data_IF_020871495911
#
_entry.id   IF_020871495911
#
_cell.length_a   1.000
_cell.length_b   1.000
_cell.length_c   1.000
_cell.angle_alpha   90.00
_cell.angle_beta   90.00
_cell.angle_gamma   90.00
#
_symmetry.space_group_name_H-M   'P 1'
#
loop_
_entity.id
_entity.type
_entity.pdbx_description
1 polymer ?
#
# COMPACT_ATOMS: atom_id res chain seq x y z
N UNK A 1 -9.08 -10.81 -65.54
CA UNK A 1 -9.02 -9.75 -64.35
C UNK A 1 -8.42 -10.63 -63.11
N UNK A 2 -6.76 -9.09 -63.70
CA UNK A 2 -6.00 -9.77 -62.78
C UNK A 2 -5.43 -9.50 -61.74
N UNK A 3 -4.48 -10.14 -60.48
CA UNK A 3 -3.77 -8.65 -59.46
C UNK A 3 -4.89 -9.11 -57.62
N UNK A 4 -3.87 -9.28 -56.71
CA UNK A 4 -2.21 -9.08 -56.56
C UNK A 4 -2.38 -9.60 -54.95
N UNK A 5 -1.26 -10.64 -54.75
CA UNK A 5 -0.27 -10.25 -53.61
C UNK A 5 -0.08 -9.83 -52.22
N UNK A 6 0.18 -10.44 -51.48
CA UNK A 6 1.02 -9.84 -50.45
C UNK A 6 0.97 -8.89 -49.37
N UNK A 7 0.30 -9.22 -48.11
CA UNK A 7 1.83 -8.73 -46.95
C UNK A 7 1.11 -9.31 -45.89
N UNK A 8 2.31 -9.70 -45.48
CA UNK A 8 2.78 -9.93 -43.94
C UNK A 8 2.56 -9.00 -42.91
N UNK A 9 2.41 -8.74 -42.29
CA UNK A 9 3.53 -7.54 -40.88
C UNK A 9 2.47 -8.22 -39.59
N UNK A 10 3.57 -9.34 -38.75
CA UNK A 10 3.61 -9.10 -37.63
C UNK A 10 3.90 -7.64 -36.66
N UNK A 11 2.89 -7.04 -35.94
CA UNK A 11 3.00 -6.32 -35.28
C UNK A 11 3.14 -6.63 -33.91
N UNK A 12 4.51 -6.83 -33.59
CA UNK A 12 4.56 -6.48 -31.83
C UNK A 12 4.77 -5.30 -31.60
N UNK A 13 3.59 -5.21 -30.79
CA UNK A 13 3.12 -4.19 -30.07
C UNK A 13 3.77 -3.87 -28.17
N UNK A 14 4.78 -4.01 -28.15
CA UNK A 14 4.95 -3.01 -27.40
C UNK A 14 4.80 -3.21 -25.59
N UNK A 15 5.07 -4.08 -24.96
CA UNK A 15 5.83 -4.16 -23.66
C UNK A 15 6.67 -2.88 -23.17
N UNK A 16 6.25 -1.96 -22.87
CA UNK A 16 7.07 -0.68 -22.20
C UNK A 16 7.97 -1.55 -21.05
N UNK A 17 9.25 -2.04 -21.40
CA UNK A 17 10.15 -1.92 -20.70
C UNK A 17 10.44 -0.93 -20.10
N UNK A 18 9.97 -0.87 -19.37
CA UNK A 18 9.71 1.02 -18.29
C UNK A 18 8.57 0.64 -17.13
N UNK A 19 7.68 -0.58 -16.43
CA UNK A 19 7.16 -0.29 -15.61
C UNK A 19 7.82 -0.80 -14.54
N UNK A 20 7.99 0.24 -14.04
CA UNK A 20 8.87 0.34 -12.31
C UNK A 20 7.50 -0.11 -11.85
N UNK A 21 7.46 -1.74 -10.92
CA UNK A 21 7.10 -2.60 -10.42
C UNK A 21 5.86 -1.17 -9.93
N UNK A 22 4.47 -1.88 -10.16
CA UNK A 22 3.61 -0.80 -10.00
C UNK A 22 3.46 -0.75 -8.23
N UNK A 23 4.29 0.12 -7.17
CA UNK A 23 4.16 -0.48 -5.98
C UNK A 23 2.86 -0.76 -5.48
N UNK A 24 2.56 -1.11 -4.50
CA UNK A 24 1.13 -2.03 -4.51
C UNK A 24 0.39 -0.75 -3.57
N UNK A 25 -0.38 -0.24 -4.01
CA UNK A 25 -1.40 0.85 -3.52
C UNK A 25 -3.26 0.33 -3.49
N UNK A 26 -3.71 1.53 -2.53
CA UNK A 26 -5.28 1.74 -2.94
C UNK A 26 -5.79 1.70 -1.34
N UNK A 27 -6.96 2.01 -1.60
CA UNK A 27 -7.97 2.30 -0.11
C UNK A 27 -8.72 1.33 0.22
N UNK A 28 -8.82 1.05 2.30
CA UNK A 28 -9.39 0.17 2.65
C UNK A 28 -10.92 0.10 2.10
N UNK A 29 -11.90 -1.20 2.28
CA UNK A 29 -12.92 -1.12 1.88
C UNK A 29 -14.05 -0.38 2.81
N UNK A 30 -15.20 -0.46 3.47
CA UNK A 30 -16.07 -0.16 4.01
C UNK A 30 -16.19 -0.83 5.50
N UNK A 31 -15.63 -1.82 5.48
CA UNK A 31 -15.19 -2.67 7.05
C UNK A 31 -13.76 -2.12 7.29
N UNK A 32 -13.27 -1.12 6.20
CA UNK A 32 -11.46 -0.83 6.66
C UNK A 32 -10.20 -1.92 6.32
N UNK A 33 -10.36 -2.98 5.80
CA UNK A 33 -9.92 -4.06 5.14
C UNK A 33 -9.30 -3.97 3.74
N UNK A 34 -7.98 -4.23 3.83
CA UNK A 34 -7.39 -4.43 1.81
C UNK A 34 -6.35 -5.18 2.75
N UNK A 35 -6.13 -6.03 1.28
CA UNK A 35 -5.19 -7.00 0.79
C UNK A 35 -3.94 -5.89 -0.27
N UNK A 36 -2.72 -6.15 0.39
CA UNK A 36 -1.42 -5.65 -0.22
C UNK A 36 -0.82 -7.19 -1.03
N UNK A 37 0.05 -6.81 -2.47
CA UNK A 37 0.72 -8.48 -2.45
C UNK A 37 2.25 -7.21 -2.91
N UNK A 38 3.01 -8.30 -2.46
CA UNK A 38 4.67 -7.34 -2.43
C UNK A 38 4.51 -7.69 -3.44
N UNK A 39 5.52 -6.77 -4.57
CA UNK A 39 6.59 -7.77 -5.67
C UNK A 39 6.95 -8.46 -5.63
N UNK A 40 7.89 -8.53 -4.33
CA UNK A 40 8.75 -9.55 -3.81
C UNK A 40 9.11 -9.97 -2.29
N UNK A 41 9.40 -11.29 -1.74
CA UNK A 41 9.48 -11.41 -0.78
C UNK A 41 10.53 -10.44 -0.05
N UNK A 42 10.56 -9.48 0.62
CA UNK A 42 11.58 -8.88 1.51
C UNK A 42 12.85 -9.80 2.08
N UNK A 43 14.09 -9.59 0.93
CA UNK A 43 15.69 -10.14 1.32
C UNK A 43 16.27 -9.65 2.54
N UNK A 44 17.52 -10.44 2.57
CA UNK A 44 18.20 -10.04 3.70
C UNK A 44 18.89 -8.26 3.52
N UNK A 45 18.21 -7.72 4.20
CA UNK A 45 18.77 -6.63 4.48
C UNK A 45 17.29 -5.36 3.87
N UNK A 46 16.49 -6.18 3.10
CA UNK A 46 15.61 -5.01 3.06
C UNK A 46 14.24 -4.88 3.61
N UNK A 47 13.27 -4.25 4.30
CA UNK A 47 12.56 -3.98 5.09
C UNK A 47 11.13 -3.57 3.92
N UNK A 48 10.26 -3.85 4.22
CA UNK A 48 9.14 -3.54 3.88
C UNK A 48 8.19 -2.37 4.71
N UNK A 49 7.67 -1.23 3.88
CA UNK A 49 7.39 -0.13 4.70
C UNK A 49 5.93 0.26 3.87
N UNK A 50 4.98 0.55 5.02
CA UNK A 50 3.64 0.95 4.83
C UNK A 50 3.57 2.28 4.80
N UNK A 51 3.39 3.06 3.73
CA UNK A 51 3.25 4.59 3.70
C UNK A 51 1.82 4.83 3.60
N UNK A 52 1.22 5.55 5.04
CA UNK A 52 0.16 5.63 4.76
C UNK A 52 -0.44 7.10 4.93
N UNK A 53 -1.26 7.27 3.91
CA UNK A 53 -1.42 8.98 3.48
C UNK A 53 -3.01 9.06 4.09
N UNK A 54 -2.70 10.49 5.41
CA UNK A 54 -4.47 10.44 6.39
C UNK A 54 -4.74 11.78 5.50
N UNK A 55 -5.17 12.24 5.36
CA UNK A 55 -6.90 13.16 4.86
C UNK A 55 -7.17 14.00 6.42
N UNK A 56 -8.13 14.52 6.58
CA UNK A 56 -8.23 15.66 7.77
C UNK A 56 -8.67 14.38 9.14
N UNK A 57 -8.69 14.52 10.31
CA UNK A 57 -8.80 13.48 11.10
C UNK A 57 -9.11 14.00 12.22
N UNK A 58 -10.10 13.88 12.91
CA UNK A 58 -10.65 15.15 14.48
C UNK A 58 -9.70 14.94 15.59
N UNK A 59 -9.47 15.62 15.97
CA UNK A 59 -8.46 15.76 17.41
C UNK A 59 -8.52 14.85 18.17
N UNK A 60 -7.75 13.67 18.49
CA UNK A 60 -7.74 12.79 19.57
C UNK A 60 -8.23 11.77 18.74
N UNK A 61 -8.42 11.04 17.45
CA UNK A 61 -8.23 10.36 16.50
C UNK A 61 -7.15 9.83 15.98
N UNK A 62 -6.98 8.41 16.31
CA UNK A 62 -5.63 7.69 15.44
C UNK A 62 -6.06 6.61 14.59
N UNK A 63 -5.18 6.81 13.57
CA UNK A 63 -5.89 5.53 12.76
C UNK A 63 -5.13 3.92 13.22
N UNK A 64 -5.40 3.30 13.88
CA UNK A 64 -4.61 1.87 14.54
C UNK A 64 -4.61 0.76 12.78
N UNK A 65 -3.29 0.25 12.68
CA UNK A 65 -3.20 -0.38 11.62
C UNK A 65 -2.63 -1.72 11.95
N UNK A 66 -3.62 -2.75 11.90
CA UNK A 66 -3.15 -4.21 11.99
C UNK A 66 -3.10 -5.02 10.85
N UNK A 67 -2.97 -6.20 11.04
CA UNK A 67 -3.26 -7.34 10.31
C UNK A 67 -4.36 -7.34 10.37
N UNK A 68 -5.31 -8.17 9.45
CA UNK A 68 -6.73 -9.19 9.74
C UNK A 68 -7.04 -9.65 10.81
N UNK A 69 -5.70 -10.30 11.02
CA UNK A 69 -6.33 -11.30 12.39
C UNK A 69 -5.62 -10.83 13.55
N UNK A 70 -5.80 -8.73 13.54
CA UNK A 70 -5.33 -8.10 14.40
C UNK A 70 -4.14 -8.31 15.44
N UNK A 71 -3.21 -8.65 14.72
CA UNK A 71 -1.71 -8.23 15.11
C UNK A 71 -1.35 -6.39 15.24
N UNK A 72 -1.12 -5.82 15.89
CA UNK A 72 -0.78 -4.55 15.67
C UNK A 72 0.50 -5.00 14.58
N UNK A 73 0.57 -3.58 13.80
CA UNK A 73 1.69 -3.17 12.50
C UNK A 73 2.10 -1.75 13.11
N UNK A 74 1.26 -1.00 13.36
CA UNK A 74 1.54 0.47 13.86
C UNK A 74 0.24 1.16 14.16
N UNK A 75 0.49 2.73 14.06
CA UNK A 75 -0.30 3.34 14.45
C UNK A 75 -0.21 5.02 14.06
N UNK A 76 -1.09 5.66 12.92
CA UNK A 76 -0.69 6.54 12.19
C UNK A 76 -1.76 7.89 12.85
N UNK A 77 -1.02 9.09 13.81
CA UNK A 77 -2.13 10.16 14.40
C UNK A 77 -1.68 11.46 13.86
N UNK A 78 -2.87 12.49 12.90
CA UNK A 78 -2.23 13.68 12.94
C UNK A 78 -1.07 14.59 13.99
N UNK A 79 -0.20 14.62 13.96
CA UNK A 79 0.74 15.46 14.45
C UNK A 79 0.12 17.15 14.39
N UNK A 80 -1.07 17.47 14.54
CA UNK A 80 -1.52 18.82 14.45
C UNK A 80 -2.28 19.25 12.84
N UNK A 81 -3.81 19.32 12.51
CA UNK A 81 -3.64 19.78 11.32
C UNK A 81 -3.02 21.59 11.88
N UNK A 82 -2.00 21.55 10.70
CA UNK A 82 -2.25 23.23 10.10
C UNK A 82 -3.40 23.26 9.17
N UNK A 83 -4.05 24.24 9.81
CA UNK A 83 -5.82 23.98 9.52
C UNK A 83 -5.99 24.61 7.96
N UNK A 84 -6.28 23.91 7.82
CA UNK A 84 -6.63 22.90 5.96
C UNK A 84 -5.54 22.12 5.55
N UNK A 85 -4.84 21.53 6.25
CA UNK A 85 -4.10 20.69 5.63
C UNK A 85 -4.39 19.22 6.00
N UNK A 86 -4.44 18.28 5.58
CA UNK A 86 -4.49 16.71 5.82
C UNK A 86 -3.25 16.24 6.57
N UNK A 87 -3.34 14.92 7.33
CA UNK A 87 -2.40 14.63 8.14
C UNK A 87 -1.34 14.45 7.85
N UNK A 88 -0.70 14.24 6.28
CA UNK A 88 0.20 13.72 5.71
C UNK A 88 0.32 12.41 5.44
N UNK A 89 1.74 12.15 4.79
CA UNK A 89 1.55 10.68 4.73
C UNK A 89 2.95 10.13 6.13
N UNK A 90 2.30 8.61 7.05
CA UNK A 90 3.10 8.64 7.89
C UNK A 90 3.57 6.87 7.53
N UNK A 91 4.99 6.91 7.50
CA UNK A 91 5.72 5.77 7.00
C UNK A 91 5.92 4.84 8.37
N UNK A 92 4.97 3.31 7.83
CA UNK A 92 5.31 2.09 9.39
C UNK A 92 6.24 1.28 8.85
N UNK A 93 6.80 0.91 9.49
CA UNK A 93 7.64 -0.68 8.91
C UNK A 93 6.49 -1.89 9.24
N UNK A 94 6.91 -2.41 8.33
CA UNK A 94 5.91 -3.74 8.21
C UNK A 94 6.71 -5.13 8.86
N UNK A 95 6.78 -5.68 9.91
CA UNK A 95 7.08 -6.94 10.17
C UNK A 95 7.23 -8.16 9.34
N UNK A 96 8.52 -8.86 9.35
CA UNK A 96 8.84 -9.71 8.41
C UNK A 96 7.44 -10.98 9.23
N UNK A 97 7.00 -11.27 9.65
CA UNK A 97 6.60 -11.74 10.48
C UNK A 97 4.86 -11.75 10.16
N UNK A 98 4.12 -11.12 8.97
CA UNK A 98 2.85 -10.71 9.09
C UNK A 98 2.39 -10.92 7.87
N UNK A 99 3.40 -11.78 6.90
CA UNK A 99 3.49 -12.01 5.32
C UNK A 99 2.25 -13.51 5.20
N UNK A 100 1.66 -13.79 4.73
CA UNK A 100 1.00 -14.81 4.51
C UNK A 100 0.97 -14.96 2.52
N UNK A 101 1.72 -15.70 1.81
CA UNK A 101 1.88 -16.19 0.64
C UNK A 101 2.18 -14.83 -0.29
N UNK A 102 3.18 -14.34 -0.07
CA UNK A 102 4.17 -12.83 -0.29
C UNK A 102 2.67 -11.85 -0.40
N UNK A 103 1.69 -12.13 0.53
CA UNK A 103 0.83 -10.44 1.09
C UNK A 103 0.31 -10.55 2.21
N UNK A 104 0.00 -9.26 2.51
CA UNK A 104 -0.51 -8.29 4.05
C UNK A 104 -2.08 -8.28 3.86
N UNK A 105 -2.50 -8.88 4.50
CA UNK A 105 -4.15 -8.73 5.13
C UNK A 105 -4.03 -7.92 5.93
N UNK A 106 -4.65 -6.14 5.98
CA UNK A 106 -4.35 -5.40 6.70
C UNK A 106 -6.02 -4.87 7.21
N UNK A 107 -6.38 -4.51 8.35
CA UNK A 107 -7.18 -3.87 9.03
C UNK A 107 -6.86 -2.73 9.46
N UNK A 108 -7.47 -1.60 9.26
CA UNK A 108 -7.90 -0.41 9.63
C UNK A 108 -8.85 0.35 10.52
N UNK A 109 -8.51 0.70 11.76
CA UNK A 109 -9.31 1.42 12.44
C UNK A 109 -9.29 2.56 12.85
N UNK A 110 -10.14 3.60 12.74
CA UNK A 110 -10.02 4.66 13.59
C UNK A 110 -10.73 4.29 15.31
N UNK A 111 -9.90 4.75 16.09
CA UNK A 111 -9.53 4.89 17.34
C UNK A 111 -9.43 6.57 18.34
N UNK A 112 -10.45 6.35 19.08
CA UNK A 112 -10.29 7.37 19.82
C UNK A 112 -10.15 7.21 21.56
N UNK A 113 -9.51 8.08 22.02
CA UNK A 113 -8.93 8.18 23.32
C UNK A 113 -10.07 7.60 24.66
N UNK A 114 -11.38 7.51 24.09
CA UNK A 114 -12.14 7.22 24.68
C UNK A 114 -12.58 5.59 24.42
N UNK A 115 -11.74 5.00 23.61
CA UNK A 115 -11.79 3.42 22.97
C UNK A 115 -12.62 2.83 22.27
N UNK A 116 -13.82 3.77 21.39
CA UNK A 116 -14.54 3.58 20.72
C UNK A 116 -13.66 3.37 19.08
N UNK A 117 -13.84 2.72 18.38
CA UNK A 117 -13.55 1.96 17.41
C UNK A 117 -14.39 2.01 15.41
N UNK A 118 -13.94 2.67 14.94
CA UNK A 118 -14.74 2.40 13.14
C UNK A 118 -13.68 2.14 12.14
N UNK A 119 -14.47 1.57 11.08
CA UNK A 119 -13.58 1.98 9.68
C UNK A 119 -13.26 3.36 9.75
N UNK A 120 -12.49 3.41 8.97
CA UNK A 120 -12.00 5.00 8.16
C UNK A 120 -12.73 5.09 6.99
N UNK A 121 -12.77 6.33 6.56
CA UNK A 121 -13.22 6.51 6.02
C UNK A 121 -12.54 6.62 4.65
N UNK A 122 -12.94 6.92 3.32
CA UNK A 122 -12.05 7.22 2.27
C UNK A 122 -11.62 8.56 2.11
N UNK A 123 -12.31 9.67 2.88
CA UNK A 123 -11.44 11.16 2.89
C UNK A 123 -10.64 11.31 4.36
N UNK A 124 -10.65 10.22 5.36
CA UNK A 124 -9.61 10.10 6.44
C UNK A 124 -8.21 9.06 5.91
N UNK A 125 -8.64 8.13 5.23
CA UNK A 125 -7.36 7.20 4.63
C UNK A 125 -7.77 7.51 2.85
N UNK A 126 -6.48 8.12 2.66
CA UNK A 126 -6.52 8.39 1.21
C UNK A 126 -6.04 7.42 -0.12
N UNK A 127 -4.58 7.18 0.95
CA UNK A 127 -3.78 6.18 -0.02
C UNK A 127 -3.05 5.41 1.44
N UNK A 128 -2.92 4.26 1.28
CA UNK A 128 -2.08 3.08 1.16
C UNK A 128 -1.01 2.50 0.68
N UNK A 129 -0.10 2.48 0.65
CA UNK A 129 1.12 2.77 -0.20
C UNK A 129 1.99 1.33 0.26
N UNK A 130 2.41 0.02 -0.05
CA UNK A 130 3.28 -0.79 -0.02
C UNK A 130 4.65 -0.47 -0.98
N UNK A 131 6.00 -0.44 -0.06
CA UNK A 131 6.93 -0.59 -0.91
C UNK A 131 8.48 -1.28 -0.03
N UNK A 132 9.28 -1.74 -0.30
CA UNK A 132 10.54 -2.24 -0.11
C UNK A 132 11.38 -1.30 -0.31
N UNK A 133 12.28 -1.19 1.13
CA UNK A 133 13.56 -0.32 0.98
C UNK A 133 14.82 -1.22 1.26
N UNK A 134 16.02 -1.01 0.69
CA UNK A 134 17.27 -1.69 1.02
C UNK A 134 17.99 -2.12 -0.24
N UNK A 135 18.83 -2.82 -0.21
CA UNK A 135 19.58 -3.15 -1.34
C UNK A 135 19.15 -3.79 -2.22
N UNK A 136 18.56 -3.96 -3.47
CA UNK A 136 17.77 -5.04 -4.07
C UNK A 136 18.53 -6.30 -4.42
N UNK A 137 17.77 -7.71 -4.25
CA UNK A 137 18.45 -8.45 -4.28
C UNK A 137 19.08 -9.09 -5.31
N UNK A 138 20.20 -9.67 -4.61
CA UNK A 138 21.24 -9.83 -5.54
C UNK A 138 21.19 -11.51 -6.35
N UNK A 139 20.69 -10.84 -7.41
CA UNK A 139 20.67 -12.26 -8.05
C UNK A 139 21.89 -12.95 -8.01
N UNK A 140 21.87 -13.95 -6.88
CA UNK A 140 23.14 -14.97 -6.64
C UNK A 140 23.42 -15.76 -8.08
N UNK A 141 24.48 -15.88 -8.50
CA UNK A 141 25.20 -16.21 -9.64
C UNK A 141 25.14 -18.19 -9.74
#
# INVERSE_FOLDING_TARGET
>A
MPAAALLALLVLTGQPAGAEPATPSGTPDVNGEMVLALPHPPGQGEAAILAVTLGPLTRGQTVEVATSDGVPIGAAAPFGPQRGQGAGTVTIPVPAGVWRDGRLALRLRITTHDGRSRPPTADEVKEIRLSIIGPPPQSQP
#
